data_IF_438652249940
#
_entry.id   IF_438652249940
#
_cell.length_a   1.000
_cell.length_b   1.000
_cell.length_c   1.000
_cell.angle_alpha   90.00
_cell.angle_beta   90.00
_cell.angle_gamma   90.00
#
_symmetry.space_group_name_H-M   'P 1'
#
loop_
_entity.id
_entity.type
_entity.pdbx_description
1 polymer ?
#
# COMPACT_ATOMS: atom_id res chain seq x y z
N UNK A 1 -8.49 50.62 4.03
CA UNK A 1 -9.09 48.44 3.64
C UNK A 1 -7.46 48.12 2.95
N UNK A 2 -6.97 47.87 4.09
CA UNK A 2 -5.20 47.21 3.72
C UNK A 2 -5.16 46.20 3.00
N UNK A 3 -4.77 46.32 2.10
CA UNK A 3 -3.92 45.37 1.04
C UNK A 3 -3.29 44.63 1.54
N UNK A 4 -2.64 44.73 2.79
CA UNK A 4 -1.70 43.66 3.36
C UNK A 4 -2.12 42.38 3.84
N UNK A 5 -3.28 42.30 4.10
CA UNK A 5 -4.48 40.92 4.09
C UNK A 5 -4.62 39.97 3.51
N UNK A 6 -4.75 40.62 2.37
CA UNK A 6 -5.18 39.76 1.43
C UNK A 6 -3.80 38.43 0.69
N UNK A 7 -2.49 39.55 1.22
CA UNK A 7 -1.08 38.42 0.36
C UNK A 7 -0.73 37.29 1.28
N UNK A 8 -1.35 37.22 2.60
CA UNK A 8 -1.49 36.25 3.69
C UNK A 8 -2.38 35.01 3.43
N UNK A 9 -2.99 35.31 2.83
CA UNK A 9 -4.37 34.36 2.36
C UNK A 9 -3.67 33.48 1.21
N UNK A 10 -2.83 33.78 0.68
CA UNK A 10 -2.57 33.01 -0.88
C UNK A 10 -1.28 32.05 -0.46
N UNK A 11 -0.66 32.29 0.89
CA UNK A 11 0.83 31.75 0.83
C UNK A 11 0.30 30.20 1.42
N UNK A 12 -0.78 29.85 1.73
CA UNK A 12 -1.37 28.64 2.42
C UNK A 12 -1.78 27.63 1.26
N UNK A 13 -1.44 27.86 -0.25
CA UNK A 13 -2.25 27.52 -1.02
C UNK A 13 -1.28 26.63 -2.08
N UNK A 14 0.43 27.03 -1.38
CA UNK A 14 1.07 26.65 -2.37
C UNK A 14 2.21 25.49 -1.45
N UNK A 15 1.53 24.73 -0.28
CA UNK A 15 2.20 23.39 0.22
C UNK A 15 1.90 22.57 -1.26
N UNK A 16 2.65 23.06 -2.30
CA UNK A 16 2.60 21.73 -3.08
C UNK A 16 3.30 20.41 -2.47
N UNK A 17 2.01 19.70 -2.89
CA UNK A 17 2.30 18.22 -2.76
C UNK A 17 3.51 17.89 -3.29
N UNK A 18 4.66 18.07 -2.58
CA UNK A 18 6.22 17.43 -2.99
C UNK A 18 6.01 15.88 -2.48
N UNK A 19 5.35 15.32 -2.28
CA UNK A 19 5.34 14.05 -2.15
C UNK A 19 5.72 12.72 -2.91
N UNK A 20 5.30 13.33 -4.25
CA UNK A 20 5.15 12.65 -5.37
C UNK A 20 6.87 12.91 -5.83
N UNK A 21 7.72 11.52 -5.79
CA UNK A 21 8.97 11.81 -6.36
C UNK A 21 9.18 11.10 -7.56
N UNK A 22 8.95 11.67 -8.88
CA UNK A 22 9.09 11.20 -10.07
C UNK A 22 10.43 10.41 -10.43
N UNK A 23 11.68 10.65 -9.80
CA UNK A 23 12.70 9.58 -9.79
C UNK A 23 12.83 7.73 -9.25
N UNK A 24 11.83 8.42 -8.23
CA UNK A 24 11.44 6.53 -7.83
C UNK A 24 10.48 5.69 -8.98
N UNK A 25 10.55 5.69 -9.81
CA UNK A 25 10.75 4.35 -10.79
C UNK A 25 11.00 3.06 -10.29
N UNK A 26 9.78 2.50 -9.88
CA UNK A 26 10.45 1.10 -9.52
C UNK A 26 11.85 0.12 -10.50
N UNK A 27 12.54 -0.37 -9.88
CA UNK A 27 13.49 -1.02 -10.41
C UNK A 27 13.02 -2.44 -11.50
N UNK A 28 12.33 -2.16 -12.86
CA UNK A 28 11.49 -3.34 -13.50
C UNK A 28 12.91 -4.23 -14.24
N UNK A 29 13.09 -5.19 -13.18
CA UNK A 29 13.58 -6.50 -13.67
C UNK A 29 12.99 -7.59 -14.39
N UNK A 30 12.52 -7.39 -15.28
CA UNK A 30 11.88 -8.02 -16.30
C UNK A 30 11.47 -9.47 -15.96
N UNK A 31 11.69 -10.37 -16.51
CA UNK A 31 11.26 -11.71 -15.77
C UNK A 31 12.53 -12.30 -15.21
N UNK A 32 13.37 -11.44 -15.06
CA UNK A 32 14.50 -12.14 -13.85
C UNK A 32 14.39 -12.44 -12.11
N UNK A 33 12.47 -11.90 -12.29
CA UNK A 33 12.45 -12.14 -10.71
C UNK A 33 11.78 -13.67 -10.65
N UNK A 34 12.36 -14.51 -10.02
CA UNK A 34 11.74 -15.93 -9.28
C UNK A 34 10.43 -15.77 -8.93
N UNK A 35 9.66 -16.86 -9.23
CA UNK A 35 8.30 -16.94 -8.46
C UNK A 35 8.86 -17.28 -7.05
N UNK A 36 9.59 -17.85 -6.17
CA UNK A 36 10.18 -17.85 -4.89
C UNK A 36 10.28 -16.72 -4.33
N UNK A 37 10.52 -14.98 -5.08
CA UNK A 37 11.05 -14.37 -4.62
C UNK A 37 10.02 -13.63 -4.32
N UNK A 38 8.80 -13.82 -4.71
CA UNK A 38 7.26 -12.83 -4.74
C UNK A 38 6.45 -13.17 -4.03
N UNK A 39 6.20 -14.96 -4.22
CA UNK A 39 5.05 -15.81 -4.04
C UNK A 39 4.70 -15.19 -2.48
N UNK A 40 3.49 -14.74 -1.94
CA UNK A 40 3.19 -14.73 -0.57
C UNK A 40 2.64 -15.83 0.43
N UNK A 41 2.73 -17.40 -0.57
CA UNK A 41 2.82 -18.37 0.13
C UNK A 41 4.34 -18.45 1.25
N UNK A 42 5.51 -17.74 0.64
CA UNK A 42 6.94 -18.43 1.62
C UNK A 42 7.06 -17.57 2.80
N UNK A 43 7.09 -17.93 3.41
CA UNK A 43 7.53 -17.07 4.90
C UNK A 43 8.38 -16.09 4.53
N UNK A 44 9.25 -16.18 3.92
CA UNK A 44 10.76 -14.66 4.27
C UNK A 44 9.48 -13.92 2.92
N UNK A 45 8.86 -14.06 2.31
CA UNK A 45 7.99 -13.10 1.36
C UNK A 45 7.18 -12.56 2.61
N UNK A 46 6.23 -13.45 3.66
CA UNK A 46 5.34 -12.66 4.23
C UNK A 46 5.46 -11.78 5.34
N UNK A 47 7.35 -12.05 5.94
CA UNK A 47 7.87 -11.44 6.77
C UNK A 47 8.47 -10.12 6.02
N UNK A 48 8.84 -10.19 4.76
CA UNK A 48 9.42 -9.00 4.08
C UNK A 48 8.67 -8.01 3.64
N UNK A 49 6.95 -8.04 3.43
CA UNK A 49 5.69 -7.83 3.15
C UNK A 49 5.82 -6.94 4.62
N UNK A 50 5.25 -7.74 5.69
CA UNK A 50 4.97 -6.87 6.76
C UNK A 50 6.35 -5.91 7.75
N UNK A 51 7.13 -6.35 7.20
CA UNK A 51 8.36 -5.69 6.83
C UNK A 51 8.67 -4.43 6.41
N UNK A 52 8.16 -4.36 5.11
CA UNK A 52 8.15 -3.29 4.23
C UNK A 52 6.80 -2.09 4.91
N UNK A 53 5.62 -2.40 4.94
CA UNK A 53 4.47 -1.64 5.44
C UNK A 53 4.93 -1.23 6.90
N UNK A 54 5.12 -2.24 7.97
CA UNK A 54 5.86 -0.93 9.27
C UNK A 54 6.64 -0.43 9.39
N UNK A 55 7.69 -0.37 8.38
CA UNK A 55 8.71 0.74 7.85
C UNK A 55 8.16 2.05 7.37
N UNK A 56 7.39 1.91 6.31
CA UNK A 56 6.35 3.05 6.03
C UNK A 56 5.59 3.69 6.83
N UNK A 57 4.97 2.61 7.79
CA UNK A 57 4.01 3.24 8.92
C UNK A 57 5.00 4.20 9.69
N UNK A 58 6.09 3.94 10.44
CA UNK A 58 7.20 4.48 11.14
C UNK A 58 7.89 5.81 10.76
N UNK A 59 7.48 5.75 9.21
CA UNK A 59 8.28 6.60 8.90
C UNK A 59 7.27 8.07 8.17
N UNK A 60 5.87 7.90 8.53
CA UNK A 60 4.63 8.99 8.23
C UNK A 60 4.98 10.36 9.00
N UNK A 61 5.24 11.91 8.32
CA UNK A 61 5.11 12.47 9.16
C UNK A 61 3.91 13.69 8.84
N UNK A 62 3.22 14.28 9.49
CA UNK A 62 3.89 14.27 11.17
C UNK A 62 3.68 12.66 11.79
N UNK A 63 4.78 12.65 12.62
CA UNK A 63 4.87 11.25 13.56
C UNK A 63 2.96 11.16 14.38
N UNK A 64 2.89 9.63 13.48
CA UNK A 64 1.64 8.91 14.80
C UNK A 64 1.38 9.08 15.92
N UNK A 65 0.26 9.40 16.50
CA UNK A 65 -0.04 9.03 18.04
C UNK A 65 -0.21 7.67 18.57
N UNK A 66 -0.81 7.40 17.59
CA UNK A 66 -1.54 5.36 17.53
C UNK A 66 -1.43 4.40 16.58
N UNK A 67 0.03 4.48 15.78
CA UNK A 67 -0.01 3.83 14.90
C UNK A 67 0.53 2.21 15.02
N UNK A 68 -0.89 1.30 15.01
CA UNK A 68 -0.42 -0.18 15.54
C UNK A 68 0.64 -0.89 14.53
N UNK A 69 1.39 -1.73 14.94
CA UNK A 69 2.06 -2.41 14.43
C UNK A 69 1.44 -3.32 13.78
N UNK A 70 1.59 -3.77 12.17
CA UNK A 70 1.27 -5.24 11.56
C UNK A 70 1.60 -6.18 11.66
N UNK A 71 1.25 -6.80 11.56
CA UNK A 71 1.57 -9.13 11.61
C UNK A 71 0.93 -9.32 10.23
N UNK A 72 1.57 -10.39 10.08
CA UNK A 72 0.69 -11.27 8.60
C UNK A 72 -0.57 -11.83 9.52
N UNK A 73 -1.82 -12.02 8.69
CA UNK A 73 -2.59 -12.58 8.92
C UNK A 73 -3.05 -13.32 8.00
N UNK A 74 -3.14 -15.01 8.24
CA UNK A 74 -3.77 -16.03 7.40
C UNK A 74 -4.92 -16.14 6.90
N UNK A 75 -6.15 -15.64 7.59
CA UNK A 75 -7.51 -15.24 6.94
C UNK A 75 -7.57 -14.75 5.55
N UNK A 76 -6.76 -13.35 6.14
CA UNK A 76 -6.15 -11.79 5.08
C UNK A 76 -5.71 -12.65 4.02
N UNK A 77 -4.82 -13.50 3.80
CA UNK A 77 -3.66 -13.75 2.93
C UNK A 77 -4.65 -15.50 1.63
N UNK A 78 -5.73 -16.13 3.05
CA UNK A 78 -6.53 -16.72 1.59
C UNK A 78 -7.83 -16.25 1.22
N UNK A 79 -8.23 -14.75 2.06
CA UNK A 79 -9.15 -14.37 1.32
C UNK A 79 -8.76 -13.44 -0.15
N UNK A 80 -7.19 -12.65 -0.13
CA UNK A 80 -6.59 -12.44 -0.84
C UNK A 80 -6.22 -13.05 -2.14
N UNK A 81 -5.84 -14.33 -1.71
CA UNK A 81 -5.58 -15.34 -2.86
C UNK A 81 -7.13 -15.65 -3.29
N UNK A 82 -8.04 -15.99 -2.78
CA UNK A 82 -9.21 -15.94 -3.29
C UNK A 82 -9.81 -14.91 -4.55
N UNK A 83 -9.47 -13.53 -4.14
CA UNK A 83 -9.50 -12.50 -5.13
C UNK A 83 -8.65 -12.73 -6.41
N UNK A 84 -7.64 -12.53 -5.86
CA UNK A 84 -6.68 -13.15 -7.13
C UNK A 84 -6.62 -13.44 -7.95
N UNK A 85 -7.05 -15.16 -7.82
CA UNK A 85 -7.73 -15.74 -8.36
C UNK A 85 -8.60 -15.68 -10.07
N UNK A 86 -9.51 -14.69 -8.91
CA UNK A 86 -10.39 -14.68 -9.96
C UNK A 86 -9.65 -13.89 -11.18
N UNK A 87 -9.00 -13.27 -11.27
CA UNK A 87 -7.90 -12.37 -12.38
C UNK A 87 -8.75 -11.11 -13.01
N UNK A 88 -9.53 -10.67 -12.16
CA UNK A 88 -10.29 -9.27 -12.55
C UNK A 88 -9.12 -8.05 -12.37
N UNK A 89 -9.68 -7.15 -13.37
CA UNK A 89 -8.59 -6.41 -13.84
C UNK A 89 -9.20 -5.07 -12.77
N UNK A 90 -7.81 -4.59 -11.77
CA UNK A 90 -8.56 -3.26 -11.38
C UNK A 90 -9.61 -3.32 -10.53
N UNK A 91 -10.20 -4.25 -10.58
CA UNK A 91 -11.46 -3.84 -9.31
C UNK A 91 -11.27 -4.64 -8.17
N UNK A 92 -11.77 -3.97 -7.34
CA UNK A 92 -11.83 -4.49 -5.79
C UNK A 92 -13.22 -5.33 -5.49
N UNK A 93 -12.52 -5.97 -4.69
CA UNK A 93 -13.78 -7.35 -4.19
C UNK A 93 -15.04 -6.38 -3.61
N UNK A 94 -16.50 -6.73 -2.90
CA UNK A 94 -17.45 -6.24 -2.88
C UNK A 94 -16.80 -6.08 -1.04
N UNK A 95 -17.98 -5.26 -0.25
CA UNK A 95 -17.34 -5.17 1.54
C UNK A 95 -17.51 -6.36 1.91
N UNK A 96 -18.81 -7.02 1.39
CA UNK A 96 -19.00 -8.46 2.05
C UNK A 96 -18.26 -9.37 1.79
N UNK A 97 -17.69 -9.31 0.44
CA UNK A 97 -16.52 -10.49 0.39
C UNK A 97 -15.39 -10.34 0.91
N UNK A 98 -15.49 -9.20 1.79
CA UNK A 98 -14.10 -8.47 2.40
C UNK A 98 -13.99 -9.07 4.03
N UNK A 99 -15.32 -9.44 4.68
CA UNK A 99 -15.51 -9.71 5.85
C UNK A 99 -15.39 -10.51 6.37
N UNK A 100 -14.82 -10.68 7.86
CA UNK A 100 -14.36 -11.92 8.19
C UNK A 100 -14.77 -11.68 9.73
N UNK A 101 -15.38 -12.47 10.16
CA UNK A 101 -15.77 -12.89 11.34
C UNK A 101 -15.07 -12.22 13.05
N UNK A 102 -13.42 -12.51 13.00
CA UNK A 102 -12.80 -12.00 13.86
C UNK A 102 -12.33 -10.76 13.25
N UNK A 103 -12.22 -10.62 12.19
CA UNK A 103 -11.33 -8.77 11.93
C UNK A 103 -12.62 -7.90 11.65
N UNK A 104 -13.66 -8.65 11.22
CA UNK A 104 -14.58 -7.32 10.53
C UNK A 104 -14.45 -7.05 9.10
N UNK A 105 -14.75 -5.77 8.67
CA UNK A 105 -14.17 -5.22 7.37
C UNK A 105 -12.69 -4.93 7.00
N UNK A 106 -12.53 -5.60 6.12
CA UNK A 106 -11.11 -5.65 5.57
C UNK A 106 -10.84 -4.96 4.27
N UNK A 107 -9.89 -3.95 4.39
CA UNK A 107 -9.34 -2.86 3.56
C UNK A 107 -8.29 -4.06 2.01
N UNK A 108 -8.27 -3.77 1.05
CA UNK A 108 -8.05 -4.27 -0.14
C UNK A 108 -7.03 -3.08 -0.80
N UNK A 109 -5.70 -3.51 -1.40
CA UNK A 109 -4.79 -2.67 -2.34
C UNK A 109 -4.52 -3.98 -3.41
N UNK A 110 -4.56 -3.26 -4.64
CA UNK A 110 -4.52 -4.30 -5.78
C UNK A 110 -3.24 -3.52 -6.59
N UNK A 111 -2.98 -4.03 -7.46
CA UNK A 111 -1.36 -3.87 -8.08
C UNK A 111 -1.53 -5.06 -9.51
N UNK A 112 -1.28 -4.62 -10.42
CA UNK A 112 -1.18 -5.33 -11.70
C UNK A 112 0.19 -4.81 -12.44
N UNK A 113 0.56 -6.09 -13.05
CA UNK A 113 1.80 -5.49 -14.05
C UNK A 113 1.99 -6.60 -15.10
N UNK A 114 3.01 -5.78 -16.31
CA UNK A 114 2.96 -7.25 -17.24
C UNK A 114 3.95 -8.06 -16.81
N UNK A 115 4.62 -7.69 -16.05
CA UNK A 115 6.23 -8.12 -15.43
C UNK A 115 6.33 -8.46 -14.37
N UNK A 116 6.88 -9.52 -13.87
CA UNK A 116 7.26 -9.75 -12.14
C UNK A 116 7.70 -8.75 -11.36
N UNK A 117 6.99 -8.44 -10.68
CA UNK A 117 7.95 -6.94 -9.64
C UNK A 117 8.11 -7.95 -8.31
N UNK A 118 9.39 -7.18 -7.54
CA UNK A 118 9.68 -7.60 -6.54
C UNK A 118 9.05 -6.68 -5.48
N UNK A 119 8.75 -7.28 -3.83
CA UNK A 119 8.08 -6.54 -2.87
C UNK A 119 9.33 -5.39 -2.34
#
# INVERSE_FOLDING_TARGET
MDKSLYFLLIASLFMSSRTWRYDRKPRLFGDKVSMKAILPRHRRVQERIVELHNRMRSLVQPPPSNMLVMRWEKSAARAAQKWADSCRLLEHSSVDQRWHDQLGACGQNIFISTHRVPW
#
